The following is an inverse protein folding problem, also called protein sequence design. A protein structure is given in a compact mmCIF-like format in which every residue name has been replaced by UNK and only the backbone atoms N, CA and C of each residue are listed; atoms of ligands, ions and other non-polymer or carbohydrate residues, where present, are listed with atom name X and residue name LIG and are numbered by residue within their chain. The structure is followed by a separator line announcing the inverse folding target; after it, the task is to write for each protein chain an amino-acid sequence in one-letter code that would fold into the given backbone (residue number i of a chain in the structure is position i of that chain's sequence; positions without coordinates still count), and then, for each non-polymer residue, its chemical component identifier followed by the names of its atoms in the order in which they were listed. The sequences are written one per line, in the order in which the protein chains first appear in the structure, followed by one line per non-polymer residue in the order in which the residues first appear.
data_IF_880400550072
#
_entry.id   IF_880400550072
#
_cell.length_a   1.000
_cell.length_b   1.000
_cell.length_c   1.000
_cell.angle_alpha   90.00
_cell.angle_beta   90.00
_cell.angle_gamma   90.00
#
_symmetry.space_group_name_H-M   'P 1'
#
loop_
_entity.id
_entity.type
_entity.pdbx_description
1 polymer ?
#
# COMPACT_ATOMS: atom_id res chain seq x y z
N UNK A 1 -6.27 19.80 -4.20
CA UNK A 1 -6.45 18.00 -4.76
C UNK A 1 -4.91 18.08 -5.31
N UNK A 2 -3.89 17.85 -4.85
CA UNK A 2 -2.63 17.43 -6.10
C UNK A 2 -2.79 16.82 -6.84
N UNK A 3 -2.80 17.19 -8.39
CA UNK A 3 -2.76 15.71 -9.23
C UNK A 3 -1.43 15.65 -9.24
N UNK A 4 -1.12 14.34 -9.11
CA UNK A 4 0.29 13.74 -9.28
C UNK A 4 0.40 12.79 -10.67
N UNK A 5 1.14 13.46 -11.56
CA UNK A 5 1.25 12.98 -12.94
C UNK A 5 2.50 11.58 -12.71
N UNK A 6 2.91 11.43 -11.37
CA UNK A 6 3.59 10.02 -11.57
C UNK A 6 3.19 8.70 -11.25
N UNK A 7 3.38 7.55 -11.83
CA UNK A 7 3.11 6.19 -10.98
C UNK A 7 3.80 5.98 -9.72
N UNK A 8 3.17 5.07 -8.46
CA UNK A 8 3.89 4.52 -7.80
C UNK A 8 4.66 3.33 -8.18
N UNK A 9 4.78 2.38 -7.25
CA UNK A 9 5.79 1.07 -7.36
C UNK A 9 4.72 0.12 -7.87
N UNK A 10 4.60 -0.27 -8.40
CA UNK A 10 4.07 -1.59 -9.28
C UNK A 10 4.14 -3.13 -9.18
N UNK A 11 3.83 -4.10 -8.44
CA UNK A 11 3.89 -5.05 -8.18
C UNK A 11 2.55 -6.16 -8.89
N UNK A 12 3.91 -7.39 -9.14
CA UNK A 12 3.11 -8.26 -9.70
C UNK A 12 2.71 -9.29 -9.11
N UNK A 13 1.52 -9.86 -9.07
CA UNK A 13 0.47 -10.87 -8.33
C UNK A 13 0.62 -11.65 -9.48
N UNK A 14 0.62 -13.47 -9.24
CA UNK A 14 0.55 -13.97 -10.17
C UNK A 14 -0.84 -15.22 -9.91
N UNK A 15 -1.03 -14.49 -8.83
CA UNK A 15 -2.30 -15.53 -7.96
C UNK A 15 -3.64 -14.64 -7.19
N UNK A 16 -4.29 -15.19 -6.83
CA UNK A 16 -5.36 -14.24 -5.77
C UNK A 16 -4.14 -14.58 -4.51
N UNK A 17 -4.71 -12.96 -4.25
CA UNK A 17 -3.69 -12.10 -2.88
C UNK A 17 -4.01 -12.74 -1.60
N UNK A 18 -3.24 -13.46 -0.70
CA UNK A 18 -3.51 -13.27 0.48
C UNK A 18 -2.71 -12.40 1.62
N UNK A 19 -3.56 -12.15 2.62
CA UNK A 19 -3.43 -11.20 3.55
C UNK A 19 -2.27 -10.91 3.80
N UNK A 20 -1.09 -12.14 3.80
CA UNK A 20 -0.05 -11.80 4.26
C UNK A 20 1.02 -11.49 2.48
N UNK A 21 0.61 -11.65 1.79
CA UNK A 21 1.13 -11.02 0.67
C UNK A 21 0.82 -9.80 0.30
N UNK A 22 -0.76 -9.17 0.88
CA UNK A 22 -0.72 -7.93 0.72
C UNK A 22 -0.01 -6.77 1.84
N UNK A 23 0.26 -6.95 3.32
CA UNK A 23 1.30 -6.94 3.86
C UNK A 23 2.95 -6.51 3.51
N UNK A 24 3.28 -8.08 2.94
CA UNK A 24 4.61 -7.61 2.18
C UNK A 24 4.68 -6.87 0.69
N UNK A 25 3.55 -6.79 -0.03
CA UNK A 25 3.88 -6.01 -1.27
C UNK A 25 3.90 -4.11 -0.45
N UNK A 26 2.84 -4.20 0.53
CA UNK A 26 3.07 -2.69 1.19
C UNK A 26 3.99 -2.29 1.79
N UNK A 27 4.82 -3.51 2.78
CA UNK A 27 6.59 -3.35 3.40
C UNK A 27 7.48 -3.05 2.28
N UNK A 28 7.76 -3.40 1.20
CA UNK A 28 8.16 -3.43 0.09
C UNK A 28 8.04 -1.68 -0.82
N UNK A 29 6.62 -1.39 -1.01
CA UNK A 29 6.78 -0.56 -2.08
C UNK A 29 5.97 1.01 -1.37
N UNK A 30 5.00 0.93 -0.36
CA UNK A 30 4.83 2.35 0.02
C UNK A 30 5.88 3.38 0.68
N UNK A 31 6.46 2.76 1.38
CA UNK A 31 7.50 4.00 1.86
C UNK A 31 7.84 4.36 0.46
N UNK A 32 8.73 3.91 -0.39
CA UNK A 32 9.30 4.09 -1.27
C UNK A 32 8.67 4.84 -2.72
N UNK A 33 7.07 4.73 -2.69
CA UNK A 33 5.96 5.35 -3.39
C UNK A 33 6.16 6.78 -2.92
N UNK A 34 5.81 6.61 -1.65
CA UNK A 34 5.82 8.16 -1.05
C UNK A 34 6.91 8.90 -1.00
N UNK A 35 7.94 8.66 -0.42
CA UNK A 35 9.47 9.24 -1.10
C UNK A 35 9.65 9.48 -2.55
N UNK A 36 9.50 8.85 -3.47
CA UNK A 36 9.43 9.39 -4.98
C UNK A 36 8.45 10.15 -5.44
N UNK A 37 7.68 10.26 -4.45
CA UNK A 37 6.38 11.97 -4.69
C UNK A 37 6.48 12.71 -3.74
N UNK A 38 7.74 12.50 -2.69
CA UNK A 38 8.13 13.39 -1.82
C UNK A 38 6.92 14.24 -1.00
N UNK A 39 6.03 12.96 -0.86
CA UNK A 39 4.65 13.23 0.42
C UNK A 39 5.46 13.29 1.86
N UNK A 40 5.46 14.72 2.23
CA UNK A 40 5.28 14.49 4.06
C UNK A 40 4.39 14.59 4.57
N UNK A 41 2.98 14.71 4.20
CA UNK A 41 1.99 14.03 4.76
C UNK A 41 0.93 13.16 3.90
N UNK A 42 0.54 12.24 3.94
CA UNK A 42 -0.39 11.44 2.69
C UNK A 42 -1.77 10.77 3.47
N UNK A 43 -2.26 10.34 3.09
CA UNK A 43 -3.44 9.73 3.20
C UNK A 43 -3.07 8.40 2.16
N UNK A 44 -3.48 7.15 2.83
CA UNK A 44 -3.40 5.58 1.89
C UNK A 44 -4.80 5.36 2.04
N UNK A 45 -5.62 5.07 0.75
CA UNK A 45 -6.42 4.44 0.50
C UNK A 45 -6.27 2.90 -0.75
N UNK A 46 -7.27 2.19 0.15
CA UNK A 46 -7.38 1.18 -0.45
C UNK A 46 -9.13 0.48 -0.23
N UNK A 47 -9.37 0.00 -1.09
CA UNK A 47 -10.62 -0.93 -0.81
C UNK A 47 -10.94 -1.68 0.47
N UNK A 48 -12.72 -1.98 0.83
CA UNK A 48 -12.66 -2.55 1.97
C UNK A 48 -12.85 -4.63 1.90
N UNK A 49 -11.81 -4.97 0.75
CA UNK A 49 -11.14 -6.21 0.88
C UNK A 49 -11.31 -6.89 2.11
N UNK A 50 -11.85 -8.07 2.98
CA UNK A 50 -11.28 -8.41 4.15
C UNK A 50 -9.92 -8.65 4.56
N UNK A 51 -9.03 -9.24 3.34
CA UNK A 51 -7.83 -9.05 3.09
C UNK A 51 -6.82 -7.72 3.59
N UNK A 52 -7.10 -6.80 3.27
CA UNK A 52 -6.58 -5.38 3.35
C UNK A 52 -7.02 -4.70 4.84
N UNK A 53 -8.10 -5.48 5.29
CA UNK A 53 -8.47 -5.03 6.74
C UNK A 53 -8.71 -5.96 7.57
N UNK A 54 -7.63 -6.77 7.27
CA UNK A 54 -7.29 -8.21 8.33
C UNK A 54 -6.44 -7.18 9.24
N UNK A 55 -6.62 -8.81 10.47
CA UNK A 55 -6.06 -7.58 11.82
C UNK A 55 -4.26 -7.79 11.47
N UNK A 56 -3.95 -8.43 10.44
CA UNK A 56 -2.01 -7.64 10.76
C UNK A 56 -1.86 -6.77 9.50
N UNK A 57 -2.88 -6.61 8.49
CA UNK A 57 -2.93 -5.49 7.47
C UNK A 57 -2.75 -4.05 8.60
N UNK A 58 -3.90 -4.33 9.68
CA UNK A 58 -4.01 -3.07 10.41
C UNK A 58 -3.38 -2.86 11.50
N UNK A 59 -2.67 -3.79 11.71
CA UNK A 59 -1.71 -3.37 12.57
C UNK A 59 -0.82 -3.13 12.17
N UNK A 60 -0.18 -3.74 10.64
CA UNK A 60 0.98 -2.67 10.09
C UNK A 60 0.51 -1.35 9.34
N UNK A 61 -0.78 -0.97 9.29
CA UNK A 61 -0.94 0.17 9.24
C UNK A 61 -0.74 1.77 10.33
N UNK A 62 -1.05 0.87 11.42
CA UNK A 62 -0.75 1.73 12.76
C UNK A 62 0.49 1.72 13.41
N UNK A 63 1.53 1.16 12.72
CA UNK A 63 2.80 1.27 12.47
C UNK A 63 3.66 2.46 12.20
#
# INVERSE_FOLDING_TARGET
MYVISNLGRLASIDTTIARFQFVSILTNNLESSVRNFSLEEYIFQQDIDSKYTSKVTVEFLKE
#
